data_IF_136450630011
#
_entry.id   IF_136450630011
#
_cell.length_a   1.000
_cell.length_b   1.000
_cell.length_c   1.000
_cell.angle_alpha   90.00
_cell.angle_beta   90.00
_cell.angle_gamma   90.00
#
_symmetry.space_group_name_H-M   'P 1'
#
loop_
_entity.id
_entity.type
_entity.pdbx_description
1 polymer ?
#
# COMPACT_ATOMS: atom_id res chain seq x y z
N UNK A 1 37.43 -11.07 -31.41
CA UNK A 1 36.48 -10.13 -30.91
C UNK A 1 34.88 -10.76 -30.95
N UNK A 2 34.66 -11.76 -30.05
CA UNK A 2 33.37 -12.74 -30.43
C UNK A 2 32.55 -12.67 -29.34
N UNK A 3 33.46 -12.62 -28.17
CA UNK A 3 32.68 -12.53 -26.84
C UNK A 3 31.81 -11.50 -26.37
N UNK A 4 31.32 -10.29 -26.99
CA UNK A 4 30.79 -9.04 -26.29
C UNK A 4 29.58 -9.62 -26.82
N UNK A 5 28.89 -9.35 -27.97
CA UNK A 5 28.02 -9.75 -28.55
C UNK A 5 27.14 -10.87 -27.65
N UNK A 6 27.86 -11.94 -27.72
CA UNK A 6 27.01 -13.29 -26.99
C UNK A 6 26.42 -12.57 -25.55
N UNK A 7 27.10 -11.67 -24.86
CA UNK A 7 26.75 -11.76 -23.36
C UNK A 7 25.59 -10.57 -24.02
N UNK A 8 25.88 -9.42 -24.32
CA UNK A 8 24.72 -8.63 -24.72
C UNK A 8 23.53 -9.05 -25.50
N UNK A 9 23.60 -10.09 -26.35
CA UNK A 9 22.41 -10.81 -26.72
C UNK A 9 21.56 -11.65 -26.04
N UNK A 10 22.84 -12.27 -24.68
CA UNK A 10 21.84 -13.06 -23.87
C UNK A 10 21.35 -12.58 -22.47
N UNK A 11 21.81 -11.21 -22.33
CA UNK A 11 21.14 -10.22 -21.30
C UNK A 11 19.83 -9.75 -21.62
N UNK A 12 19.66 -9.77 -23.12
CA UNK A 12 18.40 -9.02 -23.61
C UNK A 12 17.41 -10.19 -23.86
N UNK A 13 18.00 -11.41 -24.09
CA UNK A 13 16.98 -12.31 -23.99
C UNK A 13 16.58 -12.70 -22.65
N UNK A 14 17.29 -12.36 -21.85
CA UNK A 14 16.76 -12.54 -20.17
C UNK A 14 15.77 -11.30 -19.79
N UNK A 15 16.25 -10.43 -20.13
CA UNK A 15 15.69 -9.05 -19.47
C UNK A 15 13.96 -9.69 -20.37
N UNK A 16 14.19 -9.70 -21.67
CA UNK A 16 12.48 -10.02 -22.34
C UNK A 16 11.93 -11.15 -21.87
N UNK A 17 12.61 -12.32 -21.07
CA UNK A 17 12.16 -13.68 -20.39
C UNK A 17 11.54 -13.00 -19.17
N UNK A 18 12.16 -12.82 -18.56
CA UNK A 18 11.73 -11.71 -17.12
C UNK A 18 10.95 -10.77 -16.99
N UNK A 19 10.75 -9.95 -17.87
CA UNK A 19 9.15 -8.70 -18.47
C UNK A 19 8.35 -10.08 -18.25
N UNK A 20 8.35 -10.75 -19.70
CA UNK A 20 6.89 -12.03 -20.37
C UNK A 20 6.83 -12.81 -19.07
N UNK A 21 7.41 -13.08 -18.06
CA UNK A 21 6.93 -13.97 -17.09
C UNK A 21 6.39 -13.22 -15.41
N UNK A 22 6.20 -11.68 -15.85
CA UNK A 22 6.02 -10.51 -14.58
C UNK A 22 3.90 -11.08 -14.98
N UNK A 23 3.75 -12.09 -14.09
CA UNK A 23 2.36 -12.16 -14.16
C UNK A 23 1.61 -10.71 -13.78
N UNK A 24 0.57 -10.14 -14.79
CA UNK A 24 -0.63 -10.08 -14.15
C UNK A 24 -1.42 -11.00 -13.37
N UNK A 25 -1.77 -10.95 -12.16
CA UNK A 25 -2.24 -12.10 -11.12
C UNK A 25 -3.52 -11.67 -11.49
N UNK A 26 -3.86 -12.77 -11.98
CA UNK A 26 -5.94 -12.78 -12.07
C UNK A 26 -6.89 -12.47 -11.42
N UNK A 27 -6.18 -13.03 -10.02
CA UNK A 27 -6.27 -12.93 -9.05
C UNK A 27 -5.83 -11.55 -7.50
N UNK A 28 -5.19 -10.73 -8.15
CA UNK A 28 -4.93 -9.61 -7.54
C UNK A 28 -6.12 -9.03 -7.32
N UNK A 29 -6.27 -8.72 -6.08
CA UNK A 29 -7.61 -7.89 -5.29
C UNK A 29 -7.34 -6.57 -5.77
N UNK A 30 -8.31 -5.76 -6.40
CA UNK A 30 -7.89 -4.25 -6.65
C UNK A 30 -6.94 -3.66 -5.37
N UNK A 31 -6.41 -2.76 -5.86
CA UNK A 31 -5.52 -2.41 -4.81
C UNK A 31 -6.11 -0.60 -4.52
N UNK A 32 -6.13 0.01 -3.35
CA UNK A 32 -6.59 0.73 -3.42
C UNK A 32 -5.99 2.16 -2.81
N UNK A 33 -5.50 3.19 -3.37
CA UNK A 33 -4.16 4.44 -3.01
C UNK A 33 -5.29 5.10 -2.90
N UNK A 34 -4.91 5.80 -1.57
CA UNK A 34 -5.37 6.86 -0.94
C UNK A 34 -4.83 8.40 -0.86
N UNK A 35 -4.97 9.27 -1.29
CA UNK A 35 -4.59 10.60 -0.51
C UNK A 35 -5.55 11.37 -0.11
N UNK A 36 -5.13 12.17 0.82
CA UNK A 36 -6.15 13.26 1.64
C UNK A 36 -5.42 13.68 3.30
N UNK A 37 -6.09 14.33 3.92
CA UNK A 37 -5.83 14.35 5.40
C UNK A 37 -6.23 13.34 6.13
N UNK A 38 -6.48 13.99 7.70
CA UNK A 38 -7.37 13.37 8.48
C UNK A 38 -8.62 12.36 8.63
N UNK A 39 -9.45 12.56 7.44
CA UNK A 39 -10.57 11.91 7.25
C UNK A 39 -10.13 10.65 6.49
N UNK A 40 -9.23 10.25 6.09
CA UNK A 40 -9.05 9.25 5.16
C UNK A 40 -7.53 8.46 5.87
N UNK A 41 -6.69 9.30 7.12
CA UNK A 41 -5.93 8.56 7.30
C UNK A 41 -5.93 7.42 8.23
N UNK A 42 -5.26 6.21 7.99
CA UNK A 42 -5.26 4.93 9.53
C UNK A 42 -4.24 4.84 10.23
N UNK A 43 -3.35 5.94 10.00
CA UNK A 43 -2.66 5.67 10.91
C UNK A 43 -0.82 6.29 10.61
N UNK A 44 -0.98 7.30 9.67
CA UNK A 44 0.04 8.08 9.31
C UNK A 44 0.65 9.35 10.19
N UNK A 45 -0.07 9.43 10.91
CA UNK A 45 -0.32 11.03 11.77
C UNK A 45 0.89 10.42 12.82
N UNK A 46 1.77 11.11 12.99
CA UNK A 46 3.36 11.14 14.08
C UNK A 46 2.61 10.74 15.62
N UNK A 47 2.89 9.38 16.81
CA UNK A 47 2.78 9.92 18.03
C UNK A 47 3.03 10.44 18.98
N UNK A 48 4.13 11.25 18.05
CA UNK A 48 4.38 12.33 19.55
C UNK A 48 4.34 13.65 19.19
N UNK A 49 3.26 13.90 17.66
CA UNK A 49 2.73 14.72 17.70
C UNK A 49 1.15 14.83 18.70
N UNK A 50 0.34 16.01 18.88
CA UNK A 50 -0.95 15.98 19.50
C UNK A 50 -1.75 15.26 18.34
N UNK A 51 -2.72 14.65 18.87
CA UNK A 51 -3.50 13.73 17.31
C UNK A 51 -4.08 12.51 18.56
N UNK A 52 -4.67 11.70 16.72
CA UNK A 52 -5.76 10.63 17.04
C UNK A 52 -5.25 9.16 17.64
N UNK A 53 -4.23 9.38 18.20
CA UNK A 53 -3.93 8.42 19.46
C UNK A 53 -3.83 8.52 21.30
N UNK A 54 -4.92 8.79 21.12
CA UNK A 54 -5.67 8.85 22.64
C UNK A 54 -6.75 8.75 22.36
N UNK A 55 -7.69 8.73 23.86
CA UNK A 55 -9.32 8.49 23.73
C UNK A 55 -9.82 9.94 23.33
N UNK A 56 -10.86 9.86 22.38
CA UNK A 56 -11.69 8.88 22.22
C UNK A 56 -11.60 8.22 21.05
N UNK A 57 -10.65 8.64 20.31
CA UNK A 57 -10.35 7.67 18.98
C UNK A 57 -10.06 6.40 18.93
N UNK A 58 -10.90 5.75 18.04
CA UNK A 58 -11.11 4.09 17.91
C UNK A 58 -12.09 3.56 19.08
N UNK A 59 -12.28 3.69 19.62
CA UNK A 59 -12.95 3.46 21.20
C UNK A 59 -14.18 2.09 20.62
N UNK A 60 -14.93 2.63 19.36
CA UNK A 60 -15.71 2.12 18.52
C UNK A 60 -15.46 1.06 17.90
N UNK A 61 -14.40 1.55 16.87
CA UNK A 61 -13.49 0.17 16.75
C UNK A 61 -12.04 1.24 16.09
N UNK A 62 -10.70 0.22 16.59
CA UNK A 62 -10.70 -1.39 16.81
C UNK A 62 -10.76 -1.33 17.91
N UNK A 63 -10.94 -0.44 19.38
CA UNK A 63 -11.18 -0.36 20.73
C UNK A 63 -10.33 -0.13 21.37
N UNK A 64 -9.63 0.35 20.46
CA UNK A 64 -8.50 1.49 20.79
C UNK A 64 -7.81 2.70 19.80
N UNK A 65 -6.87 4.10 20.70
CA UNK A 65 -6.58 4.46 19.48
C UNK A 65 -5.39 4.07 18.39
N UNK A 66 -5.76 4.01 17.56
CA UNK A 66 -4.94 3.66 16.29
C UNK A 66 -4.18 4.63 14.98
N UNK A 67 -4.69 5.31 15.76
CA UNK A 67 -4.22 7.04 14.65
C UNK A 67 -5.09 7.47 13.23
N UNK A 68 -6.32 7.11 13.42
CA UNK A 68 -7.69 7.38 12.80
C UNK A 68 -8.29 8.42 13.63
N UNK A 69 -8.57 9.56 12.84
CA UNK A 69 -9.55 11.00 13.24
C UNK A 69 -10.44 10.42 13.44
N UNK A 70 -10.95 9.17 13.72
CA UNK A 70 -12.34 8.59 14.18
C UNK A 70 -12.53 7.86 15.30
N UNK A 71 -13.60 7.68 15.95
CA UNK A 71 -14.08 6.56 17.08
C UNK A 71 -13.83 5.34 16.17
N UNK A 72 -14.45 5.43 15.02
CA UNK A 72 -15.19 4.31 14.46
C UNK A 72 -13.91 4.17 13.03
N UNK A 73 -14.03 3.21 12.07
CA UNK A 73 -13.83 3.12 10.90
C UNK A 73 -13.64 4.26 10.39
N UNK A 74 -13.26 4.94 9.36
CA UNK A 74 -13.05 5.97 8.17
C UNK A 74 -13.26 5.30 7.15
N UNK A 75 -13.57 6.43 6.12
CA UNK A 75 -14.66 6.32 4.93
C UNK A 75 -14.01 5.47 4.41
N UNK A 76 -12.24 4.98 4.06
CA UNK A 76 -11.63 4.17 3.32
C UNK A 76 -11.77 2.88 3.61
N UNK A 77 -12.09 2.69 5.06
CA UNK A 77 -12.13 1.47 5.59
C UNK A 77 -13.07 0.92 5.28
N UNK A 78 -14.16 1.63 4.70
CA UNK A 78 -16.01 0.76 3.72
C UNK A 78 -15.61 0.82 2.75
N UNK A 79 -14.64 1.30 1.96
CA UNK A 79 -14.26 0.90 0.73
C UNK A 79 -13.46 0.04 -0.16
N UNK A 80 -12.23 0.08 0.82
CA UNK A 80 -11.48 -0.95 0.54
C UNK A 80 -11.39 -2.18 1.36
N UNK A 81 -12.74 -2.03 2.35
CA UNK A 81 -13.20 -3.55 2.85
C UNK A 81 -13.81 -4.13 1.73
N UNK A 82 -12.79 -5.09 0.73
CA UNK A 82 -13.71 -6.09 0.26
C UNK A 82 -12.87 -7.83 0.56
#
# INVERSE_FOLDING_TARGET
MEGKGFLLGGLLLFCIAAISTAKNSPNGSPKLFVFGDSYVDTGNWPRNVRGPWKEPYGKTFPGKPNGRASDGRVLTDHIGAS
#
